data_IF_579017395527
#
_entry.id   IF_579017395527
#
_cell.length_a   1.000
_cell.length_b   1.000
_cell.length_c   1.000
_cell.angle_alpha   90.00
_cell.angle_beta   90.00
_cell.angle_gamma   90.00
#
_symmetry.space_group_name_H-M   'P 1'
#
loop_
_entity.id
_entity.type
_entity.pdbx_description
1 polymer ?
#
# COMPACT_ATOMS: atom_id res chain seq x y z
N UNK A 1 36.89 41.98 17.07
CA UNK A 1 36.97 40.51 17.77
C UNK A 1 36.06 40.29 18.46
N UNK A 2 34.85 39.22 17.71
CA UNK A 2 34.07 37.87 18.29
C UNK A 2 33.24 37.83 17.07
N UNK A 3 33.42 36.41 16.60
CA UNK A 3 33.19 35.59 15.25
C UNK A 3 32.03 34.90 16.06
N UNK A 4 30.27 34.93 15.13
CA UNK A 4 29.55 34.26 15.41
C UNK A 4 29.59 33.56 14.20
N UNK A 5 29.61 32.28 13.79
CA UNK A 5 29.21 31.23 13.24
C UNK A 5 27.52 30.90 12.99
N UNK A 6 26.77 31.23 12.27
CA UNK A 6 25.38 30.72 11.38
C UNK A 6 25.67 29.36 11.06
N UNK A 7 24.95 28.47 11.97
CA UNK A 7 24.81 27.04 10.80
C UNK A 7 23.88 27.19 10.41
N UNK A 8 23.63 26.81 9.13
CA UNK A 8 22.07 26.76 7.98
C UNK A 8 21.67 25.49 8.65
N UNK A 9 20.33 25.20 8.81
CA UNK A 9 19.31 23.81 8.82
C UNK A 9 18.74 23.53 9.43
N UNK A 10 17.73 24.41 9.91
CA UNK A 10 16.72 24.17 11.10
C UNK A 10 15.72 23.88 10.22
N UNK A 11 15.53 22.62 10.03
CA UNK A 11 13.76 21.89 8.99
C UNK A 11 13.13 22.15 10.11
N UNK A 12 12.07 23.34 10.44
CA UNK A 12 11.03 23.24 11.07
C UNK A 12 9.86 22.30 10.55
N UNK A 13 9.49 21.23 11.29
CA UNK A 13 8.69 20.30 11.50
C UNK A 13 7.34 21.35 11.25
N UNK A 14 6.39 21.96 9.86
CA UNK A 14 5.03 22.02 10.06
C UNK A 14 4.36 21.04 10.51
N UNK A 15 3.54 20.62 11.34
CA UNK A 15 2.85 19.83 11.93
C UNK A 15 1.32 20.15 10.68
N UNK A 16 0.66 19.55 10.20
CA UNK A 16 -0.47 20.56 8.86
C UNK A 16 -0.56 18.81 7.99
N UNK A 17 -1.69 18.22 8.86
CA UNK A 17 -2.37 17.33 7.51
C UNK A 17 -3.60 17.82 6.85
N UNK A 18 -2.72 18.69 5.86
CA UNK A 18 -3.65 18.89 4.97
C UNK A 18 -3.88 18.06 3.79
N UNK A 19 -4.53 17.63 3.37
CA UNK A 19 -5.04 16.33 2.32
C UNK A 19 -4.71 16.96 1.06
N UNK A 20 -3.39 16.97 0.39
CA UNK A 20 -2.72 17.67 -0.84
C UNK A 20 -3.94 17.51 -2.00
N UNK A 21 -4.90 17.69 -2.39
CA UNK A 21 -5.49 16.97 -3.50
C UNK A 21 -5.33 17.68 -4.79
N UNK A 22 -4.33 19.01 -4.68
CA UNK A 22 -3.33 19.50 -5.42
C UNK A 22 -1.79 18.87 -6.11
N UNK A 23 -1.31 17.91 -6.76
CA UNK A 23 -0.11 18.16 -6.60
C UNK A 23 1.28 17.94 -6.22
N UNK A 24 1.01 18.12 -5.06
CA UNK A 24 2.11 18.27 -3.71
C UNK A 24 2.03 17.44 -2.93
N UNK A 25 1.20 16.58 -2.62
CA UNK A 25 1.32 15.38 -1.55
C UNK A 25 3.09 14.90 -1.38
N UNK A 26 3.50 14.82 0.02
CA UNK A 26 4.35 14.77 0.29
C UNK A 26 4.49 12.87 0.10
N UNK A 27 2.85 12.30 -0.47
CA UNK A 27 3.14 11.22 -0.57
C UNK A 27 2.87 10.89 -2.42
N UNK A 28 2.96 11.57 -3.25
CA UNK A 28 2.91 12.09 -4.39
C UNK A 28 4.81 12.12 -4.66
N UNK A 29 5.65 11.15 -4.14
CA UNK A 29 7.03 11.76 -4.38
C UNK A 29 7.63 9.78 -4.86
N UNK A 30 8.10 10.25 -5.68
CA UNK A 30 8.97 9.04 -6.19
C UNK A 30 9.61 8.60 -5.89
N UNK A 31 9.65 7.63 -5.54
CA UNK A 31 10.02 5.98 -4.65
C UNK A 31 11.90 5.64 -5.72
N UNK A 32 12.68 5.27 -5.39
CA UNK A 32 13.72 4.09 -6.04
C UNK A 32 12.71 2.62 -6.79
N UNK A 33 11.90 2.21 -6.61
CA UNK A 33 11.13 1.27 -6.63
C UNK A 33 9.25 1.47 -6.57
N UNK A 34 8.57 1.42 -7.81
CA UNK A 34 7.32 1.14 -7.69
C UNK A 34 6.50 0.96 -6.28
N UNK A 35 5.20 1.39 -5.70
CA UNK A 35 5.11 0.59 -4.57
C UNK A 35 3.95 -0.31 -4.83
N UNK A 36 3.78 -1.57 -4.61
CA UNK A 36 3.01 -2.18 -4.35
C UNK A 36 1.89 -1.96 -2.89
N UNK A 37 0.67 -1.87 -2.95
CA UNK A 37 -0.27 -1.73 -2.39
C UNK A 37 -1.25 -2.98 -2.37
N UNK A 38 -1.70 -3.99 -1.24
CA UNK A 38 -2.40 -5.04 -1.11
C UNK A 38 -3.75 -4.36 -0.50
N UNK A 39 -4.93 -4.70 -1.05
CA UNK A 39 -6.20 -4.49 -0.30
C UNK A 39 -7.40 -5.44 -0.21
N UNK A 40 -7.81 -5.71 0.47
CA UNK A 40 -8.56 -7.23 0.59
C UNK A 40 -9.95 -6.48 0.56
N UNK A 41 -11.30 -6.52 -0.59
CA UNK A 41 -12.23 -6.41 -0.87
C UNK A 41 -13.41 -5.93 0.82
N UNK A 42 -12.92 -7.15 1.66
CA UNK A 42 -14.33 -7.03 2.77
C UNK A 42 -13.53 -7.02 4.01
N UNK A 43 -12.22 -5.81 4.28
CA UNK A 43 -11.48 -5.31 4.94
C UNK A 43 -12.58 -4.51 6.45
N UNK A 44 -12.45 -4.89 7.45
CA UNK A 44 -13.40 -3.77 8.11
C UNK A 44 -12.61 -2.67 8.76
N UNK A 45 -11.40 -3.36 8.81
CA UNK A 45 -10.08 -2.21 9.66
C UNK A 45 -9.96 -1.06 8.75
N UNK A 46 -9.51 -0.85 7.61
CA UNK A 46 -8.55 -0.64 6.18
C UNK A 46 -9.64 -0.67 4.87
N UNK A 47 -10.77 -0.08 4.78
CA UNK A 47 -11.99 -0.72 3.72
C UNK A 47 -10.74 -0.44 1.83
N UNK A 48 -11.14 -1.28 1.65
CA UNK A 48 -10.56 -1.58 0.15
C UNK A 48 -10.82 -0.02 -0.90
N UNK A 49 -11.83 0.96 -0.79
CA UNK A 49 -11.84 1.88 -1.36
C UNK A 49 -10.47 2.85 -1.15
N UNK A 50 -10.10 2.59 0.29
CA UNK A 50 -9.02 3.58 1.18
C UNK A 50 -7.44 2.70 0.11
N UNK A 51 -7.42 1.37 -0.10
CA UNK A 51 -6.40 1.05 -0.81
C UNK A 51 -6.40 2.00 -1.94
N UNK A 52 -7.41 1.77 -2.74
CA UNK A 52 -7.39 2.57 -4.40
C UNK A 52 -7.15 4.11 -4.28
N UNK A 53 -7.84 4.81 -2.69
CA UNK A 53 -7.16 6.25 -2.90
C UNK A 53 -5.72 6.23 -2.75
N UNK A 54 -5.29 5.35 -2.11
CA UNK A 54 -3.11 5.12 -1.29
C UNK A 54 -2.95 5.49 -2.80
N UNK A 55 -3.13 4.03 -4.01
CA UNK A 55 -2.65 3.69 -4.95
C UNK A 55 -2.72 5.27 -6.14
N UNK A 56 -3.61 5.85 -5.94
CA UNK A 56 -3.81 7.37 -7.07
C UNK A 56 -2.96 8.57 -6.19
N UNK A 57 -3.01 8.42 -4.62
CA UNK A 57 -2.16 9.45 -4.14
C UNK A 57 -0.82 8.79 -4.10
N UNK A 58 -0.01 7.79 -4.22
CA UNK A 58 1.68 7.78 -4.60
C UNK A 58 1.61 7.95 -6.05
N UNK A 59 3.09 8.09 -6.26
CA UNK A 59 3.45 8.44 -7.69
C UNK A 59 3.61 7.45 -8.21
N UNK A 60 3.94 6.33 -7.52
CA UNK A 60 3.56 5.06 -8.76
C UNK A 60 3.12 4.24 -7.73
N UNK A 61 2.29 4.19 -7.73
CA UNK A 61 1.07 2.76 -6.78
C UNK A 61 0.81 1.49 -7.74
N UNK A 62 0.96 0.55 -7.57
CA UNK A 62 0.25 -0.66 -8.09
C UNK A 62 -0.61 -1.65 -6.85
N UNK A 63 -1.85 -1.57 -7.01
CA UNK A 63 -2.99 -2.15 -6.52
C UNK A 63 -3.31 -3.87 -7.10
N UNK A 64 -2.87 -4.35 -6.05
CA UNK A 64 -3.46 -5.65 -5.62
C UNK A 64 -4.34 -5.85 -5.09
N UNK A 65 -5.34 -6.48 -5.66
CA UNK A 65 -6.52 -6.81 -4.97
C UNK A 65 -6.50 -8.65 -4.56
N UNK A 66 -6.68 -8.45 -3.43
CA UNK A 66 -7.23 -9.69 -2.51
C UNK A 66 -9.29 -9.76 -2.96
N UNK A 67 -9.81 -10.64 -3.13
CA UNK A 67 -10.98 -11.02 -3.39
C UNK A 67 -11.42 -12.26 -2.13
N UNK A 68 -11.93 -11.21 -0.83
CA UNK A 68 -11.37 -11.99 0.65
C UNK A 68 -11.99 -10.72 1.97
N UNK A 69 -12.19 -11.73 2.88
CA UNK A 69 -12.52 -10.95 3.89
C UNK A 69 -11.54 -10.97 4.98
N UNK A 70 -12.20 -10.09 6.05
CA UNK A 70 -10.62 -10.22 7.45
C UNK A 70 -9.70 -8.74 7.16
N UNK A 71 -9.18 -8.76 8.11
CA UNK A 71 -7.72 -7.57 7.87
C UNK A 71 -6.78 -7.87 7.82
N UNK A 72 -5.90 -7.56 7.33
CA UNK A 72 -4.49 -7.64 6.02
C UNK A 72 -4.63 -9.28 5.43
N UNK A 73 -3.97 -9.71 3.98
CA UNK A 73 -3.97 -10.60 3.45
C UNK A 73 -2.45 -11.38 3.59
N UNK A 74 -1.68 -10.92 5.01
CA UNK A 74 -0.82 -11.94 5.56
C UNK A 74 -1.36 -12.51 6.78
N UNK A 75 -2.40 -12.38 7.08
CA UNK A 75 -3.36 -13.14 8.12
C UNK A 75 -4.00 -13.85 7.93
N UNK A 76 -4.70 -13.39 6.35
CA UNK A 76 -5.76 -14.24 5.78
C UNK A 76 -5.34 -14.94 4.62
N UNK A 77 -4.80 -16.24 4.54
CA UNK A 77 -4.12 -17.26 3.60
C UNK A 77 -4.80 -17.03 2.64
N UNK A 78 -3.54 -16.35 1.28
CA UNK A 78 -3.57 -16.73 -0.11
C UNK A 78 -2.43 -16.69 -1.30
N UNK A 79 -2.38 -18.15 -1.43
CA UNK A 79 -1.27 -18.63 -1.99
C UNK A 79 -1.33 -17.17 -3.26
N UNK A 80 -2.26 -17.01 -4.06
CA UNK A 80 -1.59 -15.67 -4.91
C UNK A 80 -1.24 -14.71 -4.67
N UNK A 81 -1.79 -14.23 -3.50
CA UNK A 81 -0.96 -13.20 -2.43
C UNK A 81 0.28 -12.67 -2.59
N UNK A 82 0.49 -14.20 -1.73
CA UNK A 82 1.85 -14.41 -1.41
C UNK A 82 2.79 -14.45 -2.17
N UNK A 83 2.34 -15.36 -3.69
CA UNK A 83 3.68 -15.01 -4.59
C UNK A 83 4.00 -13.74 -5.01
N UNK A 84 2.87 -12.57 -5.17
CA UNK A 84 3.06 -11.53 -5.99
C UNK A 84 3.77 -10.44 -5.08
N UNK A 85 3.47 -10.53 -3.14
CA UNK A 85 4.27 -10.31 -1.97
C UNK A 85 6.00 -10.65 -2.32
N UNK A 86 5.95 -12.22 -2.91
CA UNK A 86 7.53 -12.78 -2.61
C UNK A 86 8.15 -11.91 -3.88
N UNK A 87 7.36 -12.59 -5.10
CA UNK A 87 7.79 -11.71 -6.18
C UNK A 87 8.08 -10.00 -6.59
N UNK A 88 7.59 -9.35 -5.94
CA UNK A 88 7.70 -7.70 -5.27
C UNK A 88 8.94 -7.64 -4.64
N UNK A 89 9.34 -8.00 -3.23
CA UNK A 89 10.21 -8.43 -2.22
C UNK A 89 11.84 -8.80 -2.85
N UNK A 90 11.75 -9.66 -4.07
CA UNK A 90 12.46 -10.54 -4.17
C UNK A 90 13.18 -9.19 -5.95
N UNK A 91 12.24 -9.25 -5.93
CA UNK A 91 12.90 -8.70 -7.96
C UNK A 91 12.34 -7.35 -7.68
N UNK A 92 11.23 -6.85 -7.34
CA UNK A 92 10.56 -5.95 -7.82
C UNK A 92 9.41 -5.78 -8.68
N UNK A 93 9.25 -6.91 -8.69
CA UNK A 93 8.22 -7.02 -9.87
C UNK A 93 6.88 -7.25 -9.41
N UNK A 94 5.61 -6.32 -10.36
CA UNK A 94 4.63 -6.11 -9.96
C UNK A 94 3.61 -6.46 -10.84
N UNK A 95 1.90 -7.18 -9.91
CA UNK A 95 0.99 -7.60 -10.80
C UNK A 95 0.53 -6.38 -11.85
N UNK A 96 0.44 -7.32 -13.01
CA UNK A 96 -0.50 -6.73 -13.91
C UNK A 96 -1.86 -5.54 -13.59
N UNK A 97 -1.89 -4.79 -14.16
CA UNK A 97 -3.47 -3.56 -13.34
C UNK A 97 -4.48 -4.29 -13.69
N UNK A 98 -5.26 -4.52 -12.55
CA UNK A 98 -6.72 -4.82 -11.92
C UNK A 98 -6.30 -6.40 -11.87
N UNK A 99 -5.07 -6.75 -11.62
CA UNK A 99 -4.96 -8.38 -11.21
C UNK A 99 -5.64 -8.13 -9.65
N UNK A 100 -6.80 -9.62 -9.20
CA UNK A 100 -7.32 -10.01 -7.96
C UNK A 100 -6.61 -11.81 -8.17
N UNK A 101 -6.58 -11.61 -6.68
CA UNK A 101 -6.28 -12.85 -6.39
C UNK A 101 -7.58 -13.44 -5.47
N UNK A 102 -8.05 -15.07 -5.03
CA UNK A 102 -8.78 -15.12 -4.24
C UNK A 102 -7.90 -15.76 -3.21
N UNK A 103 -9.07 -15.64 -1.78
CA UNK A 103 -8.69 -16.43 -0.31
C UNK A 103 -8.52 -17.84 -1.04
N UNK A 104 -7.55 -18.69 0.07
CA UNK A 104 -7.66 -19.83 0.00
C UNK A 104 -9.06 -20.62 0.38
N UNK A 105 -9.20 -19.79 1.19
CA UNK A 105 -10.27 -20.31 2.26
C UNK A 105 -11.40 -19.11 2.10
N UNK A 106 -12.70 -19.76 2.47
CA UNK A 106 -13.73 -18.88 2.79
C UNK A 106 -14.27 -19.09 4.06
N UNK A 107 -14.25 -17.88 5.00
CA UNK A 107 -14.87 -17.83 6.46
C UNK A 107 -15.90 -18.74 7.00
N UNK A 108 -17.42 -19.11 5.65
CA UNK A 108 -18.21 -20.04 6.09
C UNK A 108 -18.29 -20.83 5.01
N UNK A 109 -17.16 -21.54 3.98
CA UNK A 109 -17.17 -22.56 3.49
C UNK A 109 -17.46 -24.13 3.70
N UNK A 110 -18.32 -24.36 2.73
CA UNK A 110 -18.87 -25.44 3.38
C UNK A 110 -18.00 -27.30 3.60
N UNK A 111 -18.32 -27.79 4.24
CA UNK A 111 -16.95 -29.05 4.33
C UNK A 111 -16.77 -29.54 2.65
N UNK A 112 -15.74 -29.68 2.48
CA UNK A 112 -15.33 -30.11 1.00
C UNK A 112 -14.87 -29.15 -0.02
N UNK A 113 -15.53 -28.09 0.11
CA UNK A 113 -15.08 -26.83 -0.80
C UNK A 113 -13.75 -26.45 -0.35
N UNK A 114 -12.68 -26.45 -1.56
CA UNK A 114 -11.27 -25.88 -1.91
C UNK A 114 -11.24 -24.18 -0.88
#
# INVERSE_FOLDING_TARGET
MVSSGQHPGSFAARAGSTSPTNGNSAWNTWTSNPILVVGTRYDPATPYWGAGALTRELARGRLLTEQGYGHTALLNPSACINRYESDYFVSGALPPPGTVCHQDHQPFGLPGQP
#
